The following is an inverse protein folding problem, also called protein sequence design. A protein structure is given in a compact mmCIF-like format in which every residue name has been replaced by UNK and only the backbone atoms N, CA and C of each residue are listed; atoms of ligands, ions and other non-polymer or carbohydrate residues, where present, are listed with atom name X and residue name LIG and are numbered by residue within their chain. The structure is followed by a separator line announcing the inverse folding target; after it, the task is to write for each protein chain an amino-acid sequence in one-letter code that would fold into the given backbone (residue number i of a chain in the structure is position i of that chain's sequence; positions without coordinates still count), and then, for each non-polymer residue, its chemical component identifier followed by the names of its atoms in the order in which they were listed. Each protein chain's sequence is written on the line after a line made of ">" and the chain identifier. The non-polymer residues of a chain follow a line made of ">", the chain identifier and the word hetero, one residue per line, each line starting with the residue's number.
data_IF_789723483369
#
_entry.id   IF_789723483369
#
_cell.length_a   1.000
_cell.length_b   1.000
_cell.length_c   1.000
_cell.angle_alpha   90.00
_cell.angle_beta   90.00
_cell.angle_gamma   90.00
#
_symmetry.space_group_name_H-M   'P 1'
#
loop_
_entity.id
_entity.type
_entity.pdbx_description
1 polymer ?
#
# COMPACT_ATOMS: atom_id res chain seq x y z
N UNK A 1 25.54 -13.52 -36.97
CA UNK A 1 24.68 -12.50 -36.69
C UNK A 1 23.52 -12.82 -35.84
N UNK A 2 23.37 -12.32 -34.61
CA UNK A 2 22.55 -12.99 -33.47
C UNK A 2 21.24 -11.71 -33.40
N UNK A 3 19.99 -12.00 -33.62
CA UNK A 3 18.92 -10.58 -33.79
C UNK A 3 18.79 -10.48 -31.85
N UNK A 4 18.59 -9.30 -31.78
CA UNK A 4 17.96 -9.22 -30.31
C UNK A 4 16.80 -9.00 -29.95
N UNK A 5 15.95 -10.42 -29.56
CA UNK A 5 14.23 -10.16 -29.51
C UNK A 5 14.53 -10.25 -27.83
N UNK A 6 13.95 -9.36 -26.85
CA UNK A 6 12.42 -9.52 -26.72
C UNK A 6 12.40 -8.04 -25.56
N UNK A 7 13.05 -7.24 -25.54
CA UNK A 7 12.53 -5.47 -24.58
C UNK A 7 11.18 -5.24 -25.02
N UNK A 8 10.46 -5.82 -26.12
CA UNK A 8 9.25 -4.58 -26.38
C UNK A 8 8.40 -5.14 -25.76
N UNK A 9 8.04 -7.00 -24.69
CA UNK A 9 6.79 -7.27 -24.13
C UNK A 9 6.67 -7.02 -22.64
N UNK A 10 7.74 -6.25 -22.13
CA UNK A 10 7.65 -5.85 -20.93
C UNK A 10 7.14 -3.79 -21.08
N UNK A 11 7.30 -3.39 -22.32
CA UNK A 11 6.75 -2.02 -22.28
C UNK A 11 5.08 -2.25 -22.38
N UNK A 12 4.73 -3.13 -22.56
CA UNK A 12 3.07 -3.27 -22.59
C UNK A 12 2.31 -3.62 -21.56
N UNK A 13 2.78 -4.66 -20.68
CA UNK A 13 2.30 -4.43 -19.61
C UNK A 13 1.73 -2.91 -18.52
N UNK A 14 3.35 -2.29 -18.75
CA UNK A 14 2.56 -0.88 -18.00
C UNK A 14 1.34 0.04 -18.86
N UNK A 15 0.71 -0.43 -19.78
CA UNK A 15 -0.56 0.67 -20.96
C UNK A 15 -2.00 -0.42 -19.78
N UNK A 16 -1.33 -1.49 -19.03
CA UNK A 16 -2.40 -2.33 -19.03
C UNK A 16 -2.74 -2.09 -17.37
N UNK A 17 -1.32 -1.44 -16.29
CA UNK A 17 -2.32 -1.40 -14.89
C UNK A 17 -3.05 -0.12 -14.43
N UNK A 18 -3.66 0.16 -13.47
CA UNK A 18 -4.91 0.75 -13.20
C UNK A 18 -4.04 1.76 -13.20
N UNK A 19 -3.76 3.15 -13.87
CA UNK A 19 -2.69 4.16 -13.38
C UNK A 19 -4.25 5.83 -14.02
N UNK A 20 -3.86 6.63 -12.86
CA UNK A 20 -4.57 7.55 -13.43
C UNK A 20 -5.12 8.45 -14.73
N UNK A 21 -3.48 8.28 -15.57
CA UNK A 21 -3.46 8.32 -16.77
C UNK A 21 -3.84 7.12 -18.39
N UNK A 22 -4.23 5.93 -17.13
CA UNK A 22 -4.43 4.63 -18.65
C UNK A 22 -5.37 3.94 -17.36
N UNK A 23 -6.80 4.64 -17.33
CA UNK A 23 -7.63 4.07 -16.82
C UNK A 23 -8.87 3.10 -18.04
N UNK A 24 -8.06 1.89 -18.34
CA UNK A 24 -8.81 1.40 -19.47
C UNK A 24 -9.67 0.52 -18.69
N UNK A 25 -10.62 0.27 -18.60
CA UNK A 25 -11.45 -1.07 -17.99
C UNK A 25 -10.86 -2.29 -18.55
N UNK A 26 -10.36 -2.78 -17.24
CA UNK A 26 -9.86 -3.95 -17.04
C UNK A 26 -10.41 -5.21 -17.87
N UNK A 27 -9.91 -5.78 -19.04
CA UNK A 27 -10.68 -6.56 -19.85
C UNK A 27 -11.52 -7.62 -19.41
N UNK A 28 -12.48 -8.26 -19.52
CA UNK A 28 -13.79 -8.97 -18.31
C UNK A 28 -12.56 -10.13 -18.47
N UNK A 29 -11.82 -10.82 -19.05
CA UNK A 29 -10.78 -11.99 -18.92
C UNK A 29 -10.10 -11.41 -17.68
N UNK A 30 -9.33 -10.70 -17.84
CA UNK A 30 -8.08 -9.86 -16.58
C UNK A 30 -9.25 -9.40 -15.55
N UNK A 31 -10.15 -9.11 -15.68
CA UNK A 31 -11.20 -8.48 -13.99
C UNK A 31 -11.42 -10.19 -13.43
N UNK A 32 -11.85 -11.62 -14.51
CA UNK A 32 -12.05 -12.40 -13.78
C UNK A 32 -10.78 -13.15 -13.21
N UNK A 33 -9.78 -13.10 -13.04
CA UNK A 33 -8.40 -13.47 -12.61
C UNK A 33 -7.84 -12.55 -11.57
N UNK A 34 -8.79 -11.58 -11.11
CA UNK A 34 -8.17 -10.70 -9.87
C UNK A 34 -9.09 -11.26 -8.66
N UNK A 35 -8.71 -11.18 -8.03
CA UNK A 35 -9.14 -11.37 -6.55
C UNK A 35 -10.30 -10.37 -6.32
N UNK A 36 -11.06 -10.56 -5.74
CA UNK A 36 -12.47 -9.74 -5.29
C UNK A 36 -12.42 -9.27 -4.18
N UNK A 37 -12.84 -8.18 -3.69
CA UNK A 37 -12.93 -7.37 -2.88
C UNK A 37 -11.80 -7.49 -1.68
N UNK A 38 -10.67 -7.14 -2.56
CA UNK A 38 -9.25 -7.44 -2.15
C UNK A 38 -9.03 -6.15 -0.87
N UNK A 39 -9.24 -6.56 0.17
CA UNK A 39 -8.97 -5.91 1.67
C UNK A 39 -7.49 -6.33 2.04
N UNK A 40 -6.63 -5.50 2.68
CA UNK A 40 -5.49 -5.82 2.91
C UNK A 40 -5.21 -5.49 4.58
N UNK A 41 -5.23 -5.85 5.46
CA UNK A 41 -5.18 -5.23 7.12
C UNK A 41 -3.68 -4.89 7.53
N UNK A 42 -3.19 -3.42 7.34
CA UNK A 42 -1.95 -3.26 7.43
C UNK A 42 -1.74 -3.31 9.25
N UNK A 43 -2.30 -3.42 10.01
CA UNK A 43 -1.95 -3.62 11.42
C UNK A 43 -2.48 -2.30 12.46
N UNK A 44 -2.62 -1.27 11.86
CA UNK A 44 -3.50 0.16 11.82
C UNK A 44 -4.42 0.37 11.21
N UNK A 45 -4.92 -0.46 10.44
CA UNK A 45 -6.15 -0.39 9.68
C UNK A 45 -6.10 -1.07 8.52
N UNK A 46 -6.89 -0.67 7.40
CA UNK A 46 -6.97 -1.36 6.30
C UNK A 46 -6.85 -0.89 4.49
N UNK A 47 -6.43 -1.54 4.25
CA UNK A 47 -6.39 -0.95 2.23
C UNK A 47 -6.95 -1.66 1.95
N UNK A 48 -8.01 -1.21 1.12
CA UNK A 48 -8.76 -1.57 0.27
C UNK A 48 -8.42 -1.38 -1.18
N UNK A 49 -8.32 -2.19 -2.12
CA UNK A 49 -8.38 -2.18 -3.45
C UNK A 49 -9.82 -1.84 -4.26
N UNK A 50 -10.09 -0.90 -4.30
CA UNK A 50 -11.29 -0.21 -5.29
C UNK A 50 -11.58 -0.99 -6.83
N UNK A 51 -10.53 -1.03 -7.47
CA UNK A 51 -10.68 -1.36 -8.41
C UNK A 51 -10.78 -3.14 -8.72
N UNK A 52 -10.77 -4.07 -7.13
CA UNK A 52 -11.00 -5.68 -7.16
C UNK A 52 -12.72 -5.25 -6.42
N UNK A 53 -13.19 -4.01 -6.50
CA UNK A 53 -14.65 -4.40 -6.07
C UNK A 53 -15.84 -4.23 -7.11
N UNK A 54 -16.42 -4.59 -6.94
CA UNK A 54 -17.93 -4.88 -7.63
C UNK A 54 -18.54 -3.65 -8.04
N UNK A 55 -18.53 -2.59 -7.24
CA UNK A 55 -19.50 -1.66 -7.32
C UNK A 55 -19.10 -0.39 -6.02
N UNK A 56 -18.66 1.30 -6.60
CA UNK A 56 -18.29 1.78 -5.56
C UNK A 56 -19.20 1.56 -4.42
N UNK A 57 -20.58 1.41 -4.04
CA UNK A 57 -21.51 1.27 -2.94
C UNK A 57 -20.65 -0.10 -2.04
N UNK A 58 -20.38 -0.53 -2.59
CA UNK A 58 -19.94 -2.18 -2.05
C UNK A 58 -18.33 -1.44 -1.43
N UNK A 59 -17.54 -0.84 -2.13
CA UNK A 59 -16.51 -0.66 -1.23
C UNK A 59 -16.68 0.75 -0.42
N UNK A 60 -17.66 1.51 -0.05
CA UNK A 60 -18.33 2.40 0.67
C UNK A 60 -18.80 1.95 1.66
N UNK A 61 -19.33 0.56 1.51
CA UNK A 61 -20.05 -0.36 2.51
C UNK A 61 -18.89 -1.00 3.94
N UNK A 62 -18.06 -1.35 3.03
CA UNK A 62 -16.90 -2.03 3.53
C UNK A 62 -15.80 -0.49 4.21
N UNK A 63 -15.42 0.29 3.28
CA UNK A 63 -14.82 1.33 4.59
C UNK A 63 -15.62 2.30 5.85
N UNK A 64 -17.35 1.63 5.84
CA UNK A 64 -17.93 2.28 6.88
C UNK A 64 -17.29 1.31 8.14
N UNK A 65 -16.67 0.04 7.75
CA UNK A 65 -17.19 -0.78 8.97
C UNK A 65 -15.16 -0.52 9.36
N UNK A 66 -14.91 0.66 9.02
CA UNK A 66 -13.42 1.36 10.02
C UNK A 66 -14.12 1.47 11.81
N UNK A 67 -13.17 1.06 12.33
CA UNK A 67 -13.42 0.65 13.74
C UNK A 67 -12.42 1.70 14.57
N UNK A 68 -13.25 2.30 15.62
CA UNK A 68 -12.16 3.32 16.49
C UNK A 68 -10.95 2.81 16.96
N UNK A 69 -9.77 3.61 16.26
CA UNK A 69 -8.76 3.91 16.10
C UNK A 69 -8.23 3.08 15.09
N UNK A 70 -8.44 2.43 14.55
CA UNK A 70 -8.50 2.40 12.80
C UNK A 70 -8.48 3.30 11.71
N UNK A 71 -7.86 3.18 10.46
CA UNK A 71 -8.30 4.07 9.64
C UNK A 71 -7.75 3.12 8.38
N UNK A 72 -8.92 3.04 7.51
CA UNK A 72 -9.41 2.44 5.92
C UNK A 72 -8.61 3.44 4.64
N UNK A 73 -8.27 2.89 4.01
CA UNK A 73 -7.66 3.94 2.97
C UNK A 73 -8.29 2.79 1.81
N UNK A 74 -9.05 3.71 1.10
CA UNK A 74 -9.63 3.15 -0.31
C UNK A 74 -8.16 3.51 -1.23
N UNK A 75 -7.68 2.34 -2.20
CA UNK A 75 -6.77 2.55 -3.43
C UNK A 75 -7.29 2.23 -4.44
N UNK A 76 -6.94 3.32 -5.76
CA UNK A 76 -7.01 3.23 -6.81
C UNK A 76 -8.61 3.18 -7.21
N UNK A 77 -9.21 4.34 -6.69
CA UNK A 77 -10.81 4.69 -6.78
C UNK A 77 -10.38 5.60 -8.17
N UNK A 78 -11.47 4.82 -8.79
CA UNK A 78 -11.90 4.98 -10.73
C UNK A 78 -12.42 6.58 -10.66
N UNK A 79 -13.71 6.24 -9.97
CA UNK A 79 -14.66 7.52 -9.93
C UNK A 79 -14.94 8.11 -8.31
N UNK A 80 -13.94 8.94 -7.86
CA UNK A 80 -13.94 8.93 -5.95
C UNK A 80 -15.25 9.83 -5.91
N UNK A 81 -15.78 11.06 -6.80
CA UNK A 81 -17.06 11.64 -6.41
C UNK A 81 -18.44 10.98 -6.55
N UNK A 82 -18.52 9.87 -7.29
CA UNK A 82 -19.56 8.69 -7.25
C UNK A 82 -19.11 7.51 -5.71
N UNK A 83 -17.68 7.54 -5.25
CA UNK A 83 -18.03 6.84 -3.73
C UNK A 83 -18.47 7.75 -2.74
N UNK A 84 -17.81 9.04 -2.68
CA UNK A 84 -18.50 9.44 -1.95
C UNK A 84 -19.83 10.06 -2.01
N UNK A 85 -21.12 10.11 -3.03
CA UNK A 85 -22.13 10.39 -3.07
C UNK A 85 -22.96 9.45 -2.18
N UNK A 86 -22.06 8.12 -2.28
CA UNK A 86 -22.86 6.80 -1.14
C UNK A 86 -22.63 7.19 0.40
N UNK A 87 -21.85 8.29 0.89
CA UNK A 87 -21.79 8.48 2.47
C UNK A 87 -21.13 9.97 2.46
N UNK A 88 -21.80 10.62 2.34
CA UNK A 88 -20.47 12.18 1.64
C UNK A 88 -20.08 12.41 3.14
N UNK A 89 -20.89 12.36 4.46
CA UNK A 89 -20.59 12.25 5.81
C UNK A 89 -19.34 11.40 6.64
N UNK A 90 -19.41 9.87 5.98
CA UNK A 90 -18.52 9.48 6.42
C UNK A 90 -17.33 9.16 5.93
N UNK A 91 -16.95 9.15 4.66
CA UNK A 91 -16.10 8.77 3.87
C UNK A 91 -15.42 10.69 3.44
N UNK A 92 -14.72 10.66 2.81
CA UNK A 92 -14.07 11.99 2.25
C UNK A 92 -12.78 11.28 1.26
N UNK A 93 -12.23 12.65 0.60
CA UNK A 93 -11.11 12.60 -0.53
C UNK A 93 -9.99 12.92 0.49
N UNK A 94 -8.68 11.83 0.69
CA UNK A 94 -7.39 12.02 1.62
C UNK A 94 -6.80 13.31 0.57
N UNK A 95 -6.12 14.47 1.45
CA UNK A 95 -5.65 15.35 0.35
C UNK A 95 -3.91 14.54 -0.24
N UNK A 96 -4.14 13.63 0.05
CA UNK A 96 -2.45 12.96 -0.24
C UNK A 96 -2.50 12.41 -1.65
N UNK A 97 -1.31 12.24 -2.20
CA UNK A 97 -0.57 12.12 -3.16
C UNK A 97 0.42 10.31 -3.08
N UNK A 98 -0.51 9.52 -3.75
CA UNK A 98 0.24 7.90 -3.84
C UNK A 98 1.27 7.89 -5.11
N UNK A 99 2.60 7.90 -4.69
CA UNK A 99 3.03 7.83 -5.82
C UNK A 99 3.47 6.17 -6.51
N UNK A 100 4.07 5.71 -7.37
CA UNK A 100 3.79 4.28 -7.54
C UNK A 100 5.52 3.82 -8.12
N UNK A 101 6.03 2.71 -7.52
CA UNK A 101 7.31 2.92 -8.21
C UNK A 101 7.30 1.22 -8.58
N UNK A 102 7.95 1.45 -9.92
CA UNK A 102 8.45 -0.02 -10.56
C UNK A 102 9.13 -0.39 -10.60
N UNK A 103 9.73 -1.83 -9.89
CA UNK A 103 10.52 -2.55 -9.57
C UNK A 103 11.56 -2.98 -10.60
N UNK A 104 11.10 -3.01 -12.10
CA UNK A 104 11.68 -3.63 -13.01
C UNK A 104 12.79 -3.13 -13.77
N UNK A 105 12.82 -1.72 -13.54
CA UNK A 105 13.91 -0.62 -13.84
C UNK A 105 14.16 0.14 -12.89
N UNK A 106 13.88 0.01 -11.41
CA UNK A 106 14.10 0.71 -10.01
C UNK A 106 15.78 0.22 -10.03
N UNK A 107 16.54 1.51 -10.16
CA UNK A 107 18.16 1.55 -9.93
C UNK A 107 18.30 2.28 -7.96
N UNK A 108 18.42 1.66 -7.15
CA UNK A 108 18.59 1.95 -5.92
C UNK A 108 19.58 2.99 -6.24
N UNK A 109 18.96 3.89 -5.33
CA UNK A 109 20.56 5.49 -4.95
C UNK A 109 21.98 4.68 -4.76
N UNK A 110 22.58 4.74 -5.16
CA UNK A 110 24.07 4.74 -4.77
C UNK A 110 25.01 5.14 -3.20
N UNK A 111 23.46 6.45 -3.36
CA UNK A 111 24.22 7.06 -1.82
C UNK A 111 23.43 5.92 -0.71
N UNK A 112 24.66 5.53 -0.22
CA UNK A 112 25.01 4.76 1.11
C UNK A 112 24.57 5.68 2.28
N UNK A 113 23.34 5.92 3.11
CA UNK A 113 23.32 6.82 4.30
C UNK A 113 24.01 5.97 5.55
N UNK A 114 25.20 5.74 5.61
CA UNK A 114 26.31 4.88 6.39
C UNK A 114 25.64 5.11 7.99
N UNK A 115 24.89 6.13 8.26
CA UNK A 115 24.34 6.33 9.62
C UNK A 115 22.90 5.80 10.08
N UNK A 116 22.46 4.90 9.19
CA UNK A 116 21.06 4.94 9.06
C UNK A 116 21.14 2.81 8.99
N UNK A 117 20.72 2.21 9.84
CA UNK A 117 20.68 0.32 9.95
C UNK A 117 18.74 0.21 9.41
N UNK A 118 18.33 0.18 8.24
CA UNK A 118 17.12 -0.03 7.94
C UNK A 118 16.69 -1.42 7.82
N UNK A 119 15.70 -2.12 8.27
CA UNK A 119 15.82 -3.33 8.53
C UNK A 119 14.23 -3.78 8.90
N UNK A 120 13.96 -4.90 8.21
CA UNK A 120 12.70 -5.64 8.74
C UNK A 120 12.21 -5.70 10.62
N UNK A 121 10.98 -5.42 10.76
CA UNK A 121 10.41 -5.22 12.36
C UNK A 121 10.29 -6.96 12.65
N UNK A 122 10.87 -7.26 13.37
CA UNK A 122 10.96 -9.10 13.88
C UNK A 122 9.94 -9.00 15.20
N UNK A 123 10.06 -8.12 16.18
CA UNK A 123 9.87 -8.28 17.63
C UNK A 123 8.75 -7.45 18.16
N UNK A 124 8.66 -7.28 19.13
CA UNK A 124 8.05 -6.53 20.17
C UNK A 124 8.77 -5.34 20.10
N UNK A 125 9.78 -5.14 20.76
CA UNK A 125 10.55 -4.23 20.96
C UNK A 125 10.51 -3.19 19.50
N UNK A 126 11.04 -3.60 18.54
CA UNK A 126 10.75 -2.94 17.09
C UNK A 126 9.54 -2.45 16.90
N UNK A 127 8.44 -3.05 17.37
CA UNK A 127 7.15 -2.45 17.10
C UNK A 127 7.38 -1.07 17.83
N UNK A 128 7.39 -1.45 19.40
CA UNK A 128 7.08 -0.28 20.08
C UNK A 128 7.57 0.75 19.61
N UNK A 129 9.07 0.39 19.63
CA UNK A 129 10.08 1.64 18.83
C UNK A 129 9.55 2.35 17.58
N UNK A 130 8.72 1.38 16.53
CA UNK A 130 7.98 2.50 15.17
C UNK A 130 6.74 3.01 16.11
N UNK A 131 6.02 2.50 17.04
CA UNK A 131 5.37 3.16 17.31
C UNK A 131 5.52 4.66 18.01
N UNK A 132 6.57 4.36 19.10
CA UNK A 132 7.14 5.89 19.28
C UNK A 132 7.17 6.64 18.12
N UNK A 133 8.00 6.60 17.02
CA UNK A 133 7.80 7.15 15.67
C UNK A 133 6.34 7.40 15.63
N UNK A 134 5.71 7.01 15.22
CA UNK A 134 4.22 6.97 14.90
C UNK A 134 3.39 7.77 15.46
N UNK A 135 3.67 8.04 17.03
CA UNK A 135 2.93 8.80 18.04
C UNK A 135 3.26 10.26 17.72
N UNK A 136 4.86 10.54 17.78
CA UNK A 136 5.39 11.67 17.27
C UNK A 136 4.98 12.28 16.13
N UNK A 137 4.41 11.75 15.61
CA UNK A 137 3.54 12.35 14.11
C UNK A 137 2.01 12.11 14.09
N UNK A 138 1.57 11.93 15.63
CA UNK A 138 0.07 11.93 15.62
C UNK A 138 -0.59 10.97 14.40
N UNK A 139 0.14 9.37 13.84
CA UNK A 139 -0.02 8.43 13.61
C UNK A 139 -0.88 7.63 14.73
N UNK A 140 -1.16 6.34 13.61
CA UNK A 140 -2.00 5.54 14.28
C UNK A 140 -1.21 4.32 14.63
N UNK A 141 -0.99 3.91 16.04
CA UNK A 141 0.22 3.29 16.42
C UNK A 141 -0.30 1.89 15.74
N UNK A 142 0.39 0.72 16.40
CA UNK A 142 0.18 -0.85 15.76
C UNK A 142 -0.50 -1.48 17.46
N UNK A 143 -1.32 -2.20 17.20
CA UNK A 143 -1.46 -3.02 18.41
C UNK A 143 -1.04 -4.17 18.76
N UNK A 144 -0.18 -4.31 17.39
CA UNK A 144 0.52 -6.07 17.39
C UNK A 144 1.19 -6.09 16.30
N UNK A 145 2.20 -6.86 16.37
CA UNK A 145 2.82 -7.17 14.72
C UNK A 145 1.75 -8.23 14.17
N UNK A 146 1.16 -7.58 12.69
CA UNK A 146 0.13 -8.43 12.06
C UNK A 146 0.89 -9.20 11.75
N UNK A 147 -0.33 -10.69 11.56
CA UNK A 147 -0.42 -12.29 11.08
C UNK A 147 -0.51 -11.50 9.44
N UNK A 148 1.11 -11.44 9.05
CA UNK A 148 1.23 -11.16 7.84
C UNK A 148 0.58 -12.81 7.15
N UNK A 149 -0.65 -12.55 6.10
CA UNK A 149 -1.10 -13.37 5.63
C UNK A 149 -0.07 -14.65 5.65
N UNK A 150 -0.43 -15.92 5.72
CA UNK A 150 1.02 -16.83 5.55
C UNK A 150 0.86 -17.09 4.24
N UNK A 151 -0.05 -17.06 3.75
CA UNK A 151 0.05 -17.40 2.09
C UNK A 151 0.56 -16.28 0.93
N UNK A 152 1.04 -15.16 1.63
CA UNK A 152 2.16 -13.83 0.75
C UNK A 152 2.75 -12.96 2.07
N UNK A 153 3.62 -13.96 2.82
CA UNK A 153 4.56 -12.52 3.58
C UNK A 153 5.28 -11.53 3.10
N UNK A 154 5.07 -11.59 1.44
CA UNK A 154 5.89 -10.55 1.13
C UNK A 154 4.97 -9.58 0.21
N UNK A 155 3.65 -9.50 0.82
CA UNK A 155 2.14 -8.60 0.48
C UNK A 155 2.68 -7.69 1.47
N UNK A 156 2.78 -7.41 2.21
CA UNK A 156 3.62 -6.53 3.66
C UNK A 156 5.16 -6.41 3.73
N UNK A 157 5.45 -5.68 4.08
CA UNK A 157 6.76 -5.08 4.89
C UNK A 157 6.77 -4.33 5.76
N UNK A 158 7.10 -4.25 6.84
CA UNK A 158 7.45 -2.85 7.77
C UNK A 158 8.94 -3.12 8.04
N UNK A 159 9.63 -2.06 8.23
CA UNK A 159 10.93 -1.57 7.89
C UNK A 159 11.25 -0.47 9.33
N UNK A 160 12.25 -0.63 9.57
CA UNK A 160 12.30 0.11 11.17
C UNK A 160 13.70 1.10 10.68
N UNK A 161 13.86 2.15 10.54
CA UNK A 161 15.41 3.08 10.37
C UNK A 161 15.72 2.99 12.48
N UNK A 162 16.98 2.73 12.43
CA UNK A 162 17.86 3.00 13.66
C UNK A 162 18.80 3.69 13.28
N UNK A 163 19.66 4.60 13.59
CA UNK A 163 20.71 5.07 13.81
C UNK A 163 21.99 4.31 14.39
N UNK A 164 22.71 4.49 13.55
CA UNK A 164 23.50 2.80 13.27
C UNK A 164 24.34 3.36 14.85
N UNK A 165 24.96 4.34 15.57
CA UNK A 165 25.52 4.55 17.08
C UNK A 165 24.71 4.19 18.17
N UNK A 166 23.52 4.73 18.24
CA UNK A 166 22.93 4.49 19.05
C UNK A 166 21.47 3.44 19.43
N UNK A 167 21.82 3.05 17.96
CA UNK A 167 20.19 1.90 17.56
C UNK A 167 18.95 2.47 17.99
N UNK A 168 18.81 4.39 18.21
CA UNK A 168 17.66 4.43 18.47
C UNK A 168 16.49 4.51 16.76
N UNK A 169 15.51 4.09 17.11
CA UNK A 169 14.39 4.46 16.33
C UNK A 169 14.50 5.68 15.69
N UNK A 170 14.65 5.88 14.56
CA UNK A 170 14.52 7.44 13.35
C UNK A 170 13.43 7.46 12.69
N UNK A 171 12.77 6.60 12.21
CA UNK A 171 12.07 5.81 11.20
C UNK A 171 11.19 4.46 10.97
N UNK A 172 10.35 4.70 10.49
CA UNK A 172 9.16 3.75 10.29
C UNK A 172 9.03 3.72 9.19
N UNK A 173 8.60 2.85 8.00
CA UNK A 173 7.98 2.59 6.79
C UNK A 173 7.20 1.39 6.29
#
# INVERSE_FOLDING_TARGET
>A
MTKPQSGTTYRSRRILTPTLENWKPLGKKDRARLRKNVVMDCGWGRLLFAHTFESPEKLVQELQKEETGQRDIAFYVKDPHVALNYAPTEVFLDPSHTYRLWFEKYRPSKLLVQTLNVRRITNKKDLKAANEVLASRGMVPFEGIPPWDQKDPRAFTLLIAEDFETGEAVGFV
#
